data_IF_167424260902
#
_entry.id   IF_167424260902
#
_cell.length_a   1.000
_cell.length_b   1.000
_cell.length_c   1.000
_cell.angle_alpha   90.00
_cell.angle_beta   90.00
_cell.angle_gamma   90.00
#
_symmetry.space_group_name_H-M   'P 1'
#
loop_
_entity.id
_entity.type
_entity.pdbx_description
1 polymer ?
#
# COMPACT_ATOMS: atom_id res chain seq x y z
N UNK A 1 14.35 -0.13 0.90
CA UNK A 1 13.09 -0.52 1.46
C UNK A 1 13.09 0.41 2.48
N UNK A 2 11.72 1.87 2.24
CA UNK A 2 11.60 2.20 3.98
C UNK A 2 10.54 1.29 4.68
N UNK A 3 11.73 0.86 5.71
CA UNK A 3 11.30 0.08 6.74
C UNK A 3 9.64 0.66 7.60
N UNK A 4 9.55 1.93 7.58
CA UNK A 4 8.25 2.62 8.26
C UNK A 4 7.11 1.85 8.37
N UNK A 5 6.65 1.62 7.00
CA UNK A 5 5.59 0.67 6.58
C UNK A 5 5.12 -0.24 7.56
N UNK A 6 6.15 -1.32 7.38
CA UNK A 6 6.49 -2.57 8.33
C UNK A 6 6.78 -2.21 9.75
N UNK A 7 6.77 -1.68 10.17
CA UNK A 7 7.08 -1.01 11.52
C UNK A 7 6.28 -0.80 12.53
N UNK A 8 4.77 -0.29 12.08
CA UNK A 8 3.32 -0.41 12.46
C UNK A 8 2.87 -1.11 13.43
N UNK A 9 2.01 -1.42 14.40
CA UNK A 9 1.10 -2.66 14.50
C UNK A 9 -0.30 -2.79 13.66
N UNK A 10 -0.94 -3.97 13.57
CA UNK A 10 -1.82 -4.35 12.85
C UNK A 10 -2.80 -3.90 14.07
N UNK A 11 -4.29 -3.21 13.54
CA UNK A 11 -5.29 -2.81 14.30
C UNK A 11 -6.72 -3.74 14.40
N UNK A 12 -7.83 -3.94 15.21
CA UNK A 12 -8.32 -4.73 15.06
C UNK A 12 -9.15 -4.63 14.62
N UNK A 13 -9.27 -3.42 13.91
CA UNK A 13 -10.56 -3.06 13.19
C UNK A 13 -10.27 -2.48 11.69
N UNK A 14 -8.59 -3.04 11.37
CA UNK A 14 -8.12 -2.52 9.95
C UNK A 14 -7.43 -1.37 10.15
N UNK A 15 -6.10 -1.02 9.36
CA UNK A 15 -5.37 -0.31 9.76
C UNK A 15 -3.95 -0.44 10.53
N UNK A 16 -3.24 0.36 10.79
CA UNK A 16 -2.04 0.16 11.02
C UNK A 16 -1.58 1.30 12.03
N UNK A 17 -1.12 1.04 13.26
CA UNK A 17 -0.72 2.24 14.23
C UNK A 17 -0.10 3.11 14.16
N UNK A 18 0.41 3.30 12.78
CA UNK A 18 1.60 4.50 12.86
C UNK A 18 0.72 5.20 11.10
N UNK A 19 -0.09 5.19 10.75
CA UNK A 19 -1.00 5.79 9.72
C UNK A 19 -0.66 7.63 9.57
N UNK A 20 -1.01 8.15 11.03
CA UNK A 20 -0.68 9.78 11.02
C UNK A 20 0.54 9.86 10.47
N UNK A 21 1.88 8.72 11.13
CA UNK A 21 3.45 9.44 11.43
C UNK A 21 3.45 9.16 9.51
N UNK A 22 2.77 8.17 9.16
CA UNK A 22 3.06 8.26 7.78
C UNK A 22 2.97 9.19 6.55
N UNK A 23 1.89 9.61 7.18
CA UNK A 23 0.73 10.54 6.55
C UNK A 23 2.08 11.72 6.39
N UNK A 24 2.70 12.33 7.36
CA UNK A 24 3.14 12.99 8.06
C UNK A 24 4.67 13.43 7.01
N UNK A 25 4.84 12.05 7.16
CA UNK A 25 6.30 11.48 5.91
C UNK A 25 6.20 10.96 4.46
N UNK A 26 4.86 11.44 4.07
CA UNK A 26 4.86 11.06 2.87
C UNK A 26 5.45 11.33 1.94
N UNK A 27 6.23 10.88 0.91
CA UNK A 27 6.35 11.80 -0.07
C UNK A 27 6.14 12.10 -1.10
N UNK A 28 5.87 13.39 -1.56
CA UNK A 28 5.07 14.67 -2.30
C UNK A 28 4.21 13.90 -3.63
N UNK A 29 5.49 13.13 -3.99
CA UNK A 29 4.41 12.46 -5.45
C UNK A 29 3.97 11.36 -5.21
N UNK A 30 3.45 10.71 -4.40
CA UNK A 30 2.40 10.43 -3.55
C UNK A 30 1.44 10.97 -3.78
N UNK A 31 0.92 12.17 -3.06
CA UNK A 31 -0.08 12.91 -2.97
C UNK A 31 -0.63 13.60 -4.51
N UNK A 32 -0.24 13.18 -5.02
CA UNK A 32 -0.17 13.12 -6.85
C UNK A 32 -1.62 12.94 -7.34
N UNK A 33 -2.38 12.77 -7.77
CA UNK A 33 -3.91 12.07 -8.37
C UNK A 33 -3.05 11.06 -9.64
N UNK A 34 -2.06 12.26 -10.37
CA UNK A 34 -1.13 11.48 -11.76
C UNK A 34 -0.53 10.00 -11.34
N UNK A 35 0.01 9.98 -10.50
CA UNK A 35 0.81 9.12 -9.49
C UNK A 35 0.40 8.01 -9.79
N UNK A 36 0.73 6.55 -11.44
CA UNK A 36 0.00 5.59 -11.78
C UNK A 36 -0.10 4.46 -10.03
N UNK A 37 0.76 4.63 -9.51
CA UNK A 37 0.49 3.91 -7.60
C UNK A 37 -0.99 4.25 -7.42
N UNK A 38 -1.19 5.04 -7.87
CA UNK A 38 -2.53 5.58 -7.04
C UNK A 38 -3.50 5.23 -7.94
N UNK A 39 -3.61 4.79 -9.03
CA UNK A 39 -4.66 3.92 -9.70
C UNK A 39 -4.55 2.59 -9.37
N UNK A 40 -2.97 2.22 -9.07
CA UNK A 40 -3.25 0.72 -8.88
C UNK A 40 -4.16 0.38 -7.31
N UNK A 41 -3.79 1.25 -6.35
CA UNK A 41 -4.25 1.38 -4.78
C UNK A 41 -5.83 1.57 -5.16
N UNK A 42 -6.06 2.07 -5.92
CA UNK A 42 -7.87 2.43 -5.97
C UNK A 42 -8.28 1.46 -6.90
N UNK A 43 -8.15 0.72 -7.65
CA UNK A 43 -8.12 -0.52 -8.50
C UNK A 43 -7.99 -1.15 -7.29
N UNK A 44 -7.08 -2.06 -6.53
CA UNK A 44 -7.45 -2.89 -5.21
C UNK A 44 -8.39 -2.69 -4.36
N UNK A 45 -8.21 -1.63 -3.55
CA UNK A 45 -9.84 -0.88 -2.69
C UNK A 45 -11.02 -1.04 -3.17
N UNK A 46 -11.25 -0.90 -4.53
CA UNK A 46 -12.43 -0.71 -5.07
C UNK A 46 -13.11 -2.15 -6.00
N UNK A 47 -11.74 -2.64 -6.68
CA UNK A 47 -12.12 -4.05 -7.09
C UNK A 47 -11.46 -5.40 -6.90
N UNK A 48 -10.92 -4.97 -5.48
CA UNK A 48 -10.35 -6.14 -4.76
C UNK A 48 -9.36 -7.50 -6.14
N UNK A 49 -8.68 -6.11 -7.21
CA UNK A 49 -7.96 -7.31 -7.98
C UNK A 49 -7.21 -7.96 -7.52
N UNK A 50 -6.80 -9.39 -8.45
CA UNK A 50 -6.17 -10.36 -7.97
C UNK A 50 -4.61 -9.91 -8.15
N UNK A 51 -3.60 -10.14 -6.64
CA UNK A 51 -2.40 -9.99 -6.52
C UNK A 51 -1.49 -10.90 -7.47
N UNK A 52 -1.88 -12.10 -8.11
CA UNK A 52 -1.01 -13.10 -8.35
C UNK A 52 -0.08 -12.90 -9.68
N UNK A 53 -0.09 -11.58 -10.04
CA UNK A 53 0.53 -11.07 -11.64
C UNK A 53 0.99 -10.19 -11.18
N UNK A 54 1.24 -9.65 -9.79
CA UNK A 54 2.64 -9.13 -9.08
C UNK A 54 4.08 -8.94 -8.97
N UNK A 55 4.64 -7.95 -9.67
CA UNK A 55 6.18 -8.91 -9.40
C UNK A 55 6.88 -8.10 -8.88
N UNK A 56 7.65 -9.14 -7.50
CA UNK A 56 7.93 -8.30 -6.33
C UNK A 56 9.32 -8.14 -6.09
N UNK A 57 9.38 -6.59 -5.27
CA UNK A 57 11.11 -6.56 -5.23
C UNK A 57 12.05 -7.34 -4.67
N UNK A 58 10.85 -8.31 -3.64
CA UNK A 58 11.80 -9.59 -2.91
C UNK A 58 11.41 -10.61 -3.53
N UNK A 59 12.73 -11.33 -3.43
CA UNK A 59 12.81 -12.88 -3.45
C UNK A 59 11.93 -13.54 -2.83
N UNK A 60 11.97 -13.07 -1.30
CA UNK A 60 11.86 -13.97 0.11
C UNK A 60 10.10 -14.21 0.04
N UNK A 61 9.63 -15.15 -0.11
CA UNK A 61 8.44 -15.81 -0.13
C UNK A 61 7.38 -15.20 1.63
N UNK A 62 8.20 -15.43 2.72
CA UNK A 62 7.82 -15.13 3.94
C UNK A 62 7.81 -13.60 4.32
N UNK A 63 8.41 -12.42 3.47
CA UNK A 63 8.53 -11.39 3.61
C UNK A 63 7.50 -10.98 2.35
N UNK A 64 7.65 -11.59 1.39
CA UNK A 64 5.94 -10.92 0.68
C UNK A 64 4.93 -11.13 1.47
N UNK A 65 4.37 -12.50 2.45
CA UNK A 65 3.55 -12.89 2.88
C UNK A 65 3.61 -11.75 4.36
N UNK A 66 4.04 -11.14 4.75
CA UNK A 66 3.94 -10.05 5.72
C UNK A 66 3.76 -8.90 5.19
N UNK A 67 4.46 -8.30 3.64
CA UNK A 67 4.01 -7.49 3.12
C UNK A 67 2.85 -7.44 2.95
N UNK A 68 2.23 -8.19 1.94
CA UNK A 68 0.55 -8.20 1.87
C UNK A 68 -0.10 -8.02 3.08
N UNK A 69 0.23 -9.05 4.36
CA UNK A 69 -0.39 -8.67 5.45
C UNK A 69 -0.78 -7.36 6.48
N UNK A 70 0.44 -6.10 5.89
CA UNK A 70 0.30 -5.19 6.37
C UNK A 70 -0.58 -4.32 5.48
N UNK A 71 -0.52 -4.57 3.78
CA UNK A 71 -0.96 -3.92 2.48
C UNK A 71 -2.76 -3.88 3.05
N UNK A 72 -3.15 -5.24 3.21
CA UNK A 72 -4.35 -5.25 3.17
C UNK A 72 -4.79 -4.82 4.58
N UNK A 73 -4.32 -4.58 5.67
CA UNK A 73 -4.53 -3.85 6.89
C UNK A 73 -4.76 -2.82 6.50
N UNK A 74 -3.79 -2.02 5.87
CA UNK A 74 -4.03 -0.74 5.66
C UNK A 74 -5.01 -0.13 4.45
N UNK A 75 -5.40 -1.00 3.60
CA UNK A 75 -7.03 -1.46 2.96
C UNK A 75 -7.68 -2.03 3.56
N UNK A 76 -7.92 -2.13 4.58
CA UNK A 76 -9.05 -2.18 5.48
C UNK A 76 -9.09 -0.76 6.43
N UNK A 77 -8.08 0.30 6.54
CA UNK A 77 -8.18 1.47 7.45
C UNK A 77 -9.81 2.23 7.29
N UNK A 78 -10.38 1.73 7.96
CA UNK A 78 -12.03 2.86 7.86
C UNK A 78 -11.80 3.84 8.51
N UNK A 79 -11.08 4.07 9.49
CA UNK A 79 -10.54 5.74 10.03
C UNK A 79 -10.10 6.60 9.02
N UNK A 80 -9.68 6.06 7.98
CA UNK A 80 -8.60 7.08 7.00
C UNK A 80 -9.34 7.32 5.91
N UNK A 81 -9.37 8.48 5.80
CA UNK A 81 -10.33 8.74 4.81
C UNK A 81 -9.99 8.31 2.89
N UNK A 82 -10.62 8.16 1.97
CA UNK A 82 -10.46 7.73 0.52
C UNK A 82 -9.15 7.76 0.54
N UNK A 83 -9.07 9.25 0.09
CA UNK A 83 -8.04 9.38 -0.49
C UNK A 83 -6.41 9.57 0.36
N UNK A 84 -6.67 9.57 2.06
CA UNK A 84 -5.17 9.04 2.95
C UNK A 84 -5.11 8.29 2.81
N UNK A 85 -5.74 7.06 2.46
CA UNK A 85 -5.85 5.79 2.11
C UNK A 85 -5.50 5.21 0.94
N UNK A 86 -5.67 6.02 0.15
CA UNK A 86 -5.23 5.34 -1.24
C UNK A 86 -3.74 6.30 -1.43
N UNK A 87 -3.40 7.33 -0.58
CA UNK A 87 -1.97 8.10 -1.02
C UNK A 87 -0.92 6.56 -0.17
N UNK A 88 -1.31 6.11 1.08
CA UNK A 88 -0.55 5.08 1.60
C UNK A 88 -0.08 3.55 1.07
N UNK A 89 -1.34 3.51 0.74
CA UNK A 89 -1.38 2.52 -0.30
C UNK A 89 -0.70 2.43 -1.65
N UNK A 90 -0.37 3.82 -2.27
CA UNK A 90 0.14 3.63 -3.17
C UNK A 90 1.61 3.79 -3.20
N UNK A 91 1.93 4.71 -2.09
CA UNK A 91 3.47 4.59 -1.34
C UNK A 91 3.94 2.85 -0.98
N UNK A 92 2.94 2.10 -0.05
CA UNK A 92 3.33 1.02 -0.11
C UNK A 92 3.23 0.09 -1.03
N UNK A 93 2.79 -0.26 -2.53
CA UNK A 93 2.32 -0.85 -3.51
C UNK A 93 3.95 -0.16 -4.06
N UNK A 94 4.58 0.85 -3.81
CA UNK A 94 6.08 1.40 -4.64
C UNK A 94 6.90 0.67 -3.95
N UNK A 95 6.89 0.28 -2.71
CA UNK A 95 7.89 -0.21 -1.72
C UNK A 95 8.10 -1.79 -2.03
N UNK A 96 6.74 -2.30 -2.36
CA UNK A 96 6.42 -4.27 -1.93
C UNK A 96 7.10 -4.38 -3.96
N UNK A 97 6.78 -3.43 -4.88
CA UNK A 97 6.48 -4.41 -6.54
C UNK A 97 7.78 -3.33 -6.46
N UNK A 98 8.39 -4.21 -7.87
CA UNK A 98 9.15 -3.76 -9.08
C UNK A 98 8.86 -2.94 -9.69
N UNK A 99 7.07 -3.51 -10.46
CA UNK A 99 6.79 -2.22 -11.18
C UNK A 99 5.51 -2.44 -11.38
N UNK A 100 4.53 -0.93 -11.90
CA UNK A 100 3.41 -0.99 -11.67
C UNK A 100 2.65 -2.31 -12.49
N UNK A 101 2.00 -2.96 -12.25
CA UNK A 101 0.97 -3.76 -12.36
C UNK A 101 0.58 -3.89 -13.96
N UNK A 102 0.81 -4.22 -14.72
CA UNK A 102 0.16 -4.25 -16.34
C UNK A 102 -0.97 -3.99 -16.69
N UNK A 103 -2.41 -4.29 -15.93
CA UNK A 103 -3.47 -4.71 -15.75
C UNK A 103 -4.21 -3.07 -14.82
N UNK A 104 -3.42 -2.08 -14.86
CA UNK A 104 -3.62 -0.77 -14.70
C UNK A 104 -3.27 0.42 -15.64
N UNK A 105 -2.20 -0.43 -16.60
CA UNK A 105 -1.84 0.55 -17.70
C UNK A 105 -2.99 0.46 -19.00
#
# INVERSE_FOLDING_TARGET
MNKTFFEGTRLAFGGLSNEDQLLDICPPNFEDSGNPWRKVAEKFRLEKEGTDHWEWKTGDEDERQKQMIYFEALSAAVHLSGIDRDILMSWMLSEMLAEIPSSVI
#
